data_IF_555119895255
#
_entry.id   IF_555119895255
#
_cell.length_a   1.000
_cell.length_b   1.000
_cell.length_c   1.000
_cell.angle_alpha   90.00
_cell.angle_beta   90.00
_cell.angle_gamma   90.00
#
_symmetry.space_group_name_H-M   'P 1'
#
loop_
_entity.id
_entity.type
_entity.pdbx_description
1 polymer ?
#
# COMPACT_ATOMS: atom_id res chain seq x y z
N UNK A 1 -6.29 11.11 20.51
CA UNK A 1 -5.50 9.83 20.68
C UNK A 1 -4.75 10.53 19.13
N UNK A 2 -2.98 10.90 18.72
CA UNK A 2 -2.51 10.76 17.53
C UNK A 2 -2.80 9.78 16.93
N UNK A 3 -3.90 9.68 15.78
CA UNK A 3 -4.45 8.44 14.91
C UNK A 3 -3.04 8.15 14.16
N UNK A 4 -2.54 6.64 14.09
CA UNK A 4 -0.81 6.95 13.54
C UNK A 4 -1.43 6.59 12.17
N UNK A 5 -0.74 7.57 10.74
CA UNK A 5 -1.24 7.38 9.83
C UNK A 5 -0.82 6.25 9.22
N UNK A 6 -1.70 5.59 8.32
CA UNK A 6 -1.77 4.72 7.31
C UNK A 6 0.23 4.57 6.80
N UNK A 7 0.50 3.46 6.72
CA UNK A 7 1.80 3.03 6.15
C UNK A 7 1.41 1.91 4.53
N UNK A 8 1.40 1.93 3.64
CA UNK A 8 1.81 0.70 2.49
C UNK A 8 2.45 -0.01 2.79
N UNK A 9 2.21 -1.25 3.19
CA UNK A 9 3.09 -2.60 3.01
C UNK A 9 3.01 -3.14 1.71
N UNK A 10 4.36 -2.71 0.80
CA UNK A 10 4.54 -4.00 -0.40
C UNK A 10 4.53 -5.24 -0.39
N UNK A 11 5.08 -5.83 1.10
CA UNK A 11 5.15 -7.20 1.63
C UNK A 11 6.45 -7.58 0.57
N UNK A 12 6.15 -8.89 0.19
CA UNK A 12 7.23 -9.67 -0.96
C UNK A 12 5.98 -9.44 -2.31
N UNK A 13 6.17 -8.48 -2.52
CA UNK A 13 5.71 -8.66 -4.56
C UNK A 13 7.03 -8.54 -5.01
N UNK A 14 7.41 -10.12 -5.22
CA UNK A 14 8.68 -10.25 -5.74
C UNK A 14 8.22 -10.56 -6.75
N UNK A 15 9.18 -10.80 -8.04
CA UNK A 15 8.83 -11.34 -9.60
C UNK A 15 8.42 -13.09 -9.89
N UNK A 16 8.11 -13.90 -8.59
CA UNK A 16 7.99 -15.35 -8.67
C UNK A 16 6.81 -15.38 -7.95
N UNK A 17 6.20 -14.21 -7.29
CA UNK A 17 4.90 -14.75 -6.58
C UNK A 17 3.46 -14.42 -8.11
N UNK A 18 3.16 -15.63 -7.55
CA UNK A 18 1.48 -15.99 -8.38
C UNK A 18 1.35 -13.80 -8.97
N UNK A 19 1.22 -14.04 -10.10
CA UNK A 19 0.47 -12.62 -10.11
C UNK A 19 -1.05 -12.29 -9.80
N UNK A 20 -1.80 -13.39 -9.36
CA UNK A 20 -2.81 -12.84 -8.78
C UNK A 20 -3.03 -12.71 -7.37
N UNK A 21 -1.86 -12.87 -6.66
CA UNK A 21 -1.92 -12.51 -5.14
C UNK A 21 -0.94 -11.45 -5.31
N UNK A 22 -0.33 -11.76 -5.90
CA UNK A 22 0.55 -9.76 -6.17
C UNK A 22 -0.55 -8.63 -6.21
N UNK A 23 -1.83 -8.78 -7.32
CA UNK A 23 -3.09 -8.00 -7.90
C UNK A 23 -3.98 -7.95 -6.39
N UNK A 24 -4.22 -8.93 -5.51
CA UNK A 24 -4.90 -8.83 -4.48
C UNK A 24 -4.41 -8.19 -3.84
N UNK A 25 -2.93 -8.29 -3.26
CA UNK A 25 -2.26 -7.59 -2.25
C UNK A 25 -2.48 -6.12 -2.65
N UNK A 26 -1.90 -5.63 -3.35
CA UNK A 26 -1.87 -3.78 -4.14
C UNK A 26 -3.21 -3.53 -4.01
N UNK A 27 -4.45 -4.65 -4.48
CA UNK A 27 -5.61 -3.85 -4.30
C UNK A 27 -6.06 -3.52 -2.51
N UNK A 28 -5.32 -4.52 -1.73
CA UNK A 28 -6.02 -4.56 -0.41
C UNK A 28 -4.91 -3.50 0.18
N UNK A 29 -3.76 -2.88 -0.18
CA UNK A 29 -3.52 -2.23 0.53
C UNK A 29 -4.07 -0.86 -0.59
N UNK A 30 -4.71 -0.52 -1.54
CA UNK A 30 -5.32 0.35 -1.88
C UNK A 30 -6.39 0.88 -1.16
N UNK A 31 -7.13 -0.39 -1.20
CA UNK A 31 -8.45 -0.01 -0.07
C UNK A 31 -8.23 0.14 1.57
N UNK A 32 -7.39 -0.41 2.36
CA UNK A 32 -7.07 0.01 3.53
C UNK A 32 -6.53 2.03 3.65
N UNK A 33 -5.79 2.14 2.35
CA UNK A 33 -4.85 3.37 2.50
C UNK A 33 -6.24 4.46 2.75
N UNK A 34 -7.25 4.18 1.46
CA UNK A 34 -8.18 4.85 1.72
C UNK A 34 -9.48 4.98 2.06
N UNK A 35 -9.82 3.30 3.28
CA UNK A 35 -10.65 3.51 4.44
C UNK A 35 -9.80 4.35 5.73
N UNK A 36 -8.57 4.47 5.93
CA UNK A 36 -7.93 4.93 6.24
C UNK A 36 -7.91 6.80 6.29
N UNK A 37 -8.20 7.14 5.25
CA UNK A 37 -7.91 8.61 4.78
C UNK A 37 -7.07 9.18 4.97
N UNK A 38 -6.02 8.07 4.03
CA UNK A 38 -4.55 8.59 3.78
C UNK A 38 -4.99 9.81 2.56
N UNK A 39 -4.18 10.85 2.65
CA UNK A 39 -4.02 11.57 1.54
C UNK A 39 -3.21 11.62 0.48
N UNK A 40 -3.75 11.38 -0.50
CA UNK A 40 -3.26 11.27 -2.04
C UNK A 40 -1.89 11.72 -1.70
N UNK A 41 -1.17 12.44 -1.62
CA UNK A 41 0.35 13.09 -1.61
C UNK A 41 0.83 12.02 -0.51
N UNK A 42 0.48 12.13 0.52
CA UNK A 42 1.33 10.91 1.45
C UNK A 42 1.48 9.35 1.01
N UNK A 43 0.27 8.71 -0.06
CA UNK A 43 0.19 8.09 -0.58
C UNK A 43 1.28 7.77 -1.60
N UNK A 44 1.40 8.59 -2.56
CA UNK A 44 2.68 8.95 -4.06
C UNK A 44 3.91 8.91 -2.96
N UNK A 45 3.78 9.90 -1.66
CA UNK A 45 4.92 9.89 -1.08
C UNK A 45 5.68 8.08 -0.71
N UNK A 46 4.92 7.18 -0.29
CA UNK A 46 4.78 6.23 -0.12
C UNK A 46 5.55 5.37 -1.08
N UNK A 47 4.76 5.35 -2.37
CA UNK A 47 5.10 4.36 -3.41
C UNK A 47 6.38 4.91 -4.05
N UNK A 48 6.68 6.04 -3.84
CA UNK A 48 8.22 6.15 -4.89
C UNK A 48 9.04 5.99 -3.66
N UNK A 49 8.78 5.70 -2.70
CA UNK A 49 9.87 5.14 -2.09
C UNK A 49 10.23 3.65 -1.57
N UNK A 50 9.21 3.47 -2.87
CA UNK A 50 8.95 1.77 -2.81
C UNK A 50 9.63 1.44 -4.03
N UNK A 51 10.56 2.35 -4.91
CA UNK A 51 10.98 2.16 -6.23
C UNK A 51 12.50 2.12 -5.97
#
# INVERSE_FOLDING_TARGET
MSQTEYQIDPGNIASNSEETSAVSKISYEIENANNSGLKKEKFNDQIEKLQ
#
